data_IF_418904669531
#
_entry.id   IF_418904669531
#
_cell.length_a   1.000
_cell.length_b   1.000
_cell.length_c   1.000
_cell.angle_alpha   90.00
_cell.angle_beta   90.00
_cell.angle_gamma   90.00
#
_symmetry.space_group_name_H-M   'P 1'
#
loop_
_entity.id
_entity.type
_entity.pdbx_description
1 polymer ?
#
# COMPACT_ATOMS: atom_id res chain seq x y z
N UNK A 1 -7.10 12.90 -14.55
CA UNK A 1 -6.93 15.00 -14.31
C UNK A 1 -7.53 15.23 -13.34
N UNK A 2 -8.76 15.67 -13.35
CA UNK A 2 -9.36 16.17 -12.56
C UNK A 2 -9.61 15.99 -11.06
N UNK A 3 -9.65 14.71 -11.20
CA UNK A 3 -9.75 14.23 -9.72
C UNK A 3 -8.14 14.21 -9.08
N UNK A 4 -7.33 14.22 -9.65
CA UNK A 4 -6.24 14.63 -9.00
C UNK A 4 -6.02 15.72 -8.86
N UNK A 5 -6.25 16.81 -9.59
CA UNK A 5 -6.50 18.09 -8.75
C UNK A 5 -7.11 18.82 -8.18
N UNK A 6 -8.53 18.23 -7.76
CA UNK A 6 -9.49 18.28 -7.12
C UNK A 6 -8.36 17.71 -5.62
N UNK A 7 -7.72 17.13 -5.60
CA UNK A 7 -7.52 16.11 -4.27
C UNK A 7 -5.75 17.16 -4.24
N UNK A 8 -5.57 18.04 -4.87
CA UNK A 8 -3.84 18.84 -4.66
C UNK A 8 -3.50 17.89 -4.63
N UNK A 9 -3.40 16.82 -5.33
CA UNK A 9 -1.87 15.81 -5.70
C UNK A 9 -1.40 15.90 -7.11
N UNK A 10 -2.43 16.72 -8.17
CA UNK A 10 -1.26 17.19 -8.99
C UNK A 10 -1.72 18.96 -9.44
N UNK A 11 -0.56 19.21 -9.76
CA UNK A 11 -1.01 20.98 -9.92
C UNK A 11 -0.85 21.38 -11.16
N UNK A 12 -1.35 22.36 -12.20
CA UNK A 12 -0.73 22.81 -13.58
C UNK A 12 0.36 23.71 -13.49
N UNK A 13 1.30 23.33 -14.21
CA UNK A 13 2.33 24.30 -14.23
C UNK A 13 2.26 25.35 -15.64
N UNK A 14 2.32 26.93 -15.18
CA UNK A 14 2.18 27.65 -16.14
C UNK A 14 3.10 28.03 -17.38
N UNK A 15 3.12 28.06 -18.74
CA UNK A 15 3.62 28.46 -19.80
C UNK A 15 5.33 29.43 -18.80
N UNK A 16 4.81 30.66 -18.28
CA UNK A 16 5.29 31.21 -17.19
C UNK A 16 6.71 30.50 -16.50
N UNK A 17 5.85 29.88 -15.69
CA UNK A 17 6.73 29.03 -14.49
C UNK A 17 7.93 28.17 -15.41
N UNK A 18 6.93 27.23 -16.50
CA UNK A 18 8.26 26.65 -17.19
C UNK A 18 9.51 26.97 -18.13
N UNK A 19 8.86 28.22 -18.28
CA UNK A 19 10.00 29.12 -18.89
C UNK A 19 10.79 29.78 -18.44
N UNK A 20 10.51 30.37 -17.58
CA UNK A 20 11.58 30.79 -15.87
C UNK A 20 12.36 29.70 -15.41
N UNK A 21 12.18 28.44 -15.20
CA UNK A 21 12.95 27.61 -15.00
C UNK A 21 13.59 27.08 -15.55
N UNK A 22 13.67 27.43 -17.57
CA UNK A 22 14.45 26.51 -18.89
C UNK A 22 15.58 27.86 -18.31
N UNK A 23 14.98 29.62 -18.22
CA UNK A 23 16.05 30.57 -18.64
C UNK A 23 16.81 30.54 -17.22
N UNK A 24 16.39 30.35 -15.89
CA UNK A 24 16.99 30.27 -14.73
C UNK A 24 18.08 28.85 -14.55
N UNK A 25 17.98 27.84 -15.32
CA UNK A 25 18.71 26.52 -15.97
C UNK A 25 18.28 26.03 -14.41
N UNK A 26 17.20 25.61 -14.35
CA UNK A 26 16.47 24.69 -13.26
C UNK A 26 16.55 23.23 -13.72
N UNK A 27 17.02 22.45 -13.13
CA UNK A 27 16.59 20.79 -13.72
C UNK A 27 15.47 20.40 -13.46
N UNK A 28 15.02 19.95 -14.59
CA UNK A 28 13.33 19.12 -14.40
C UNK A 28 13.65 17.66 -14.39
N UNK A 29 12.51 16.90 -14.53
CA UNK A 29 12.60 15.71 -15.26
C UNK A 29 11.30 15.52 -15.30
N UNK A 30 10.57 14.68 -16.48
CA UNK A 30 9.61 14.63 -17.17
C UNK A 30 9.07 12.42 -16.86
N UNK A 31 8.36 12.36 -16.15
CA UNK A 31 7.97 11.11 -16.07
C UNK A 31 6.49 10.55 -16.97
N UNK A 32 6.97 9.53 -17.59
CA UNK A 32 6.27 8.43 -18.36
C UNK A 32 5.14 8.37 -17.49
N UNK A 33 4.11 8.29 -17.86
CA UNK A 33 2.74 8.08 -17.35
C UNK A 33 1.81 7.10 -18.08
N UNK A 34 1.37 6.27 -18.00
CA UNK A 34 -0.03 4.90 -18.26
C UNK A 34 -0.49 4.93 -17.73
N UNK A 35 -2.27 4.34 -18.39
CA UNK A 35 -3.40 3.96 -17.35
C UNK A 35 -3.08 2.43 -17.20
N UNK A 36 -3.79 2.00 -16.25
CA UNK A 36 -3.95 0.41 -16.01
C UNK A 36 -4.78 0.52 -15.69
N UNK A 37 -5.87 -0.30 -16.10
CA UNK A 37 -7.13 -0.47 -16.49
C UNK A 37 -7.61 -2.33 -14.83
N UNK A 38 -8.32 -2.08 -14.09
CA UNK A 38 -8.55 -2.61 -13.15
C UNK A 38 -9.99 -3.07 -13.08
N UNK A 39 -10.52 -4.27 -12.74
CA UNK A 39 -11.94 -4.68 -12.63
C UNK A 39 -12.28 -4.38 -10.77
N UNK A 40 -12.27 -3.11 -10.51
CA UNK A 40 -12.87 -2.31 -9.72
C UNK A 40 -14.01 -1.70 -9.74
N UNK A 41 -15.14 -1.89 -9.53
CA UNK A 41 -16.59 -0.83 -8.96
C UNK A 41 -15.63 0.46 -9.07
N UNK A 42 -15.03 0.34 -8.22
CA UNK A 42 -14.76 1.69 -7.80
C UNK A 42 -13.41 2.50 -8.18
N UNK A 43 -12.05 2.25 -8.47
CA UNK A 43 -11.12 2.93 -9.50
C UNK A 43 -11.03 1.92 -10.60
N UNK A 44 -11.60 2.07 -11.85
CA UNK A 44 -11.39 1.18 -12.80
C UNK A 44 -10.08 1.62 -13.60
N UNK A 45 -9.70 2.52 -13.20
CA UNK A 45 -8.44 3.31 -13.71
C UNK A 45 -7.12 3.89 -12.90
N UNK A 46 -6.42 3.13 -12.71
CA UNK A 46 -5.34 3.69 -12.10
C UNK A 46 -4.25 4.68 -13.04
N UNK A 47 -3.86 5.75 -13.05
CA UNK A 47 -2.70 6.15 -13.71
C UNK A 47 -1.25 5.84 -12.64
N UNK A 48 -0.30 5.45 -13.65
CA UNK A 48 1.03 4.64 -13.00
C UNK A 48 2.35 5.96 -13.55
N UNK A 49 2.89 6.25 -12.85
CA UNK A 49 4.09 6.88 -13.02
C UNK A 49 5.46 6.28 -13.18
N UNK A 50 6.10 6.25 -14.34
CA UNK A 50 7.27 5.43 -14.20
C UNK A 50 8.32 6.29 -14.18
N UNK A 51 9.04 6.03 -12.48
CA UNK A 51 10.34 6.39 -12.07
C UNK A 51 11.51 5.93 -12.73
N UNK A 52 10.90 4.75 -13.31
CA UNK A 52 12.22 3.95 -14.19
C UNK A 52 12.13 4.08 -15.65
N UNK A 53 11.55 4.62 -15.82
CA UNK A 53 11.52 4.81 -17.43
C UNK A 53 12.71 5.72 -17.95
N UNK A 54 13.49 5.38 -18.40
CA UNK A 54 14.78 5.49 -18.85
C UNK A 54 14.76 6.62 -19.99
N UNK A 55 15.54 8.13 -20.01
CA UNK A 55 15.46 8.72 -21.38
C UNK A 55 17.16 9.26 -21.38
N UNK A 56 18.09 8.95 -22.10
CA UNK A 56 19.22 9.01 -22.57
C UNK A 56 20.21 8.34 -21.34
N UNK A 57 19.46 7.34 -21.15
CA UNK A 57 20.75 6.41 -20.36
C UNK A 57 20.11 6.34 -18.88
N UNK A 58 19.59 7.28 -18.23
CA UNK A 58 19.26 7.84 -17.03
C UNK A 58 17.62 7.64 -16.72
N UNK A 59 17.28 7.18 -15.59
CA UNK A 59 15.94 7.44 -14.55
C UNK A 59 15.69 8.35 -13.48
N UNK A 60 15.00 8.55 -13.20
CA UNK A 60 14.66 9.44 -12.16
C UNK A 60 15.26 8.50 -10.65
N UNK A 61 14.75 7.39 -10.30
CA UNK A 61 14.79 6.12 -10.03
C UNK A 61 16.54 6.31 -9.67
N UNK A 62 17.36 6.63 -10.67
CA UNK A 62 19.38 6.58 -10.51
C UNK A 62 19.50 7.43 -9.57
N UNK A 63 19.04 8.57 -9.61
CA UNK A 63 19.22 10.04 -8.77
C UNK A 63 18.60 9.73 -6.97
N UNK A 64 17.40 9.30 -7.21
CA UNK A 64 16.79 9.09 -5.49
C UNK A 64 17.13 7.91 -4.86
N UNK A 65 17.52 8.19 -3.68
CA UNK A 65 18.12 7.10 -2.78
C UNK A 65 16.78 6.33 -2.15
N UNK A 66 16.98 5.07 -1.69
CA UNK A 66 16.20 4.21 -1.37
C UNK A 66 15.87 4.57 0.06
N UNK A 67 16.47 5.09 0.74
CA UNK A 67 16.60 5.16 2.41
C UNK A 67 16.55 3.33 2.60
N UNK A 68 16.34 3.16 4.18
CA UNK A 68 16.27 2.20 4.59
C UNK A 68 15.25 1.05 4.53
N UNK A 69 15.69 -0.19 4.64
CA UNK A 69 13.95 -0.94 3.98
C UNK A 69 13.80 -0.76 5.98
N UNK A 70 12.54 -0.44 6.25
CA UNK A 70 11.92 -0.63 7.49
C UNK A 70 10.64 -1.08 7.68
N UNK A 71 10.54 -2.00 6.89
CA UNK A 71 9.47 -2.19 6.39
C UNK A 71 9.33 -3.46 7.71
N UNK A 72 8.03 -3.67 7.86
CA UNK A 72 7.87 -5.05 9.10
C UNK A 72 7.89 -5.81 7.93
N UNK A 73 8.61 -7.38 9.25
CA UNK A 73 8.42 -8.74 8.49
C UNK A 73 7.42 -9.19 7.52
N UNK A 74 6.88 -9.78 6.73
CA UNK A 74 5.78 -10.07 6.38
C UNK A 74 5.03 -11.46 6.86
N UNK A 75 6.01 -12.03 7.44
CA UNK A 75 5.63 -13.50 8.40
C UNK A 75 5.36 -12.88 9.65
N UNK A 76 6.38 -11.95 10.29
CA UNK A 76 6.35 -11.76 11.52
C UNK A 76 4.80 -10.88 11.84
N UNK A 77 4.79 -9.89 10.72
CA UNK A 77 2.78 -9.21 10.82
C UNK A 77 1.94 -10.95 10.86
N UNK A 78 2.14 -11.45 10.08
CA UNK A 78 1.29 -12.53 9.61
C UNK A 78 1.00 -13.30 11.25
N UNK A 79 2.09 -13.63 11.72
CA UNK A 79 2.33 -14.08 13.28
C UNK A 79 1.88 -13.64 14.35
N UNK A 80 1.63 -12.57 14.52
CA UNK A 80 1.32 -11.27 15.20
C UNK A 80 -0.27 -10.90 15.18
N UNK A 81 -0.54 -10.90 13.71
CA UNK A 81 -1.93 -11.06 13.42
C UNK A 81 -2.25 -12.42 13.70
N UNK A 82 -2.70 -13.67 14.18
CA UNK A 82 -3.23 -14.63 14.60
C UNK A 82 -2.67 -14.85 16.10
N UNK A 83 -2.03 -14.07 16.76
CA UNK A 83 -1.95 -13.95 18.15
C UNK A 83 -2.81 -14.24 19.44
N UNK A 84 -3.76 -13.71 19.13
CA UNK A 84 -5.16 -13.12 19.78
C UNK A 84 -6.32 -13.60 19.36
N UNK A 85 -7.26 -13.16 20.11
CA UNK A 85 -8.69 -13.86 19.46
C UNK A 85 -9.36 -12.97 18.83
N UNK A 86 -9.38 -11.57 18.47
CA UNK A 86 -10.23 -10.52 17.79
C UNK A 86 -8.93 -10.32 16.74
N UNK A 87 -8.97 -10.37 15.61
CA UNK A 87 -8.17 -10.35 14.64
C UNK A 87 -8.83 -8.78 13.78
N UNK A 88 -7.87 -7.79 13.47
CA UNK A 88 -8.24 -6.09 12.81
C UNK A 88 -7.77 -6.42 11.47
N UNK A 89 -7.76 -6.35 10.51
CA UNK A 89 -7.28 -5.73 9.46
C UNK A 89 -7.95 -4.11 8.98
N UNK A 90 -7.42 -3.93 8.21
CA UNK A 90 -7.27 -2.51 7.45
C UNK A 90 -6.28 -2.04 6.26
N UNK A 91 -6.79 -0.80 5.68
CA UNK A 91 -6.28 -0.02 4.87
C UNK A 91 -6.16 1.23 5.19
N UNK A 92 -4.76 1.82 4.53
CA UNK A 92 -4.89 3.45 4.15
C UNK A 92 -5.05 3.95 2.62
N UNK A 93 -5.91 4.49 2.88
CA UNK A 93 -6.12 5.25 1.52
C UNK A 93 -5.39 6.22 0.74
N UNK A 94 -4.46 5.77 -0.09
CA UNK A 94 -3.87 6.73 -1.39
C UNK A 94 -2.41 7.20 0.02
N UNK A 95 -2.35 6.22 0.55
CA UNK A 95 -1.13 6.25 1.85
C UNK A 95 0.00 7.38 1.45
N UNK A 96 0.32 6.99 -0.15
CA UNK A 96 1.98 8.13 -0.85
C UNK A 96 1.17 9.59 -1.09
N UNK A 97 -0.05 9.70 -1.36
CA UNK A 97 -0.37 10.58 -1.48
C UNK A 97 -1.06 11.81 0.05
N UNK A 98 -0.92 11.24 0.99
CA UNK A 98 -0.88 12.01 2.26
C UNK A 98 0.81 12.38 2.55
N UNK A 99 1.65 12.73 1.89
CA UNK A 99 2.88 12.74 1.83
C UNK A 99 3.19 14.13 0.62
N UNK A 100 3.50 15.51 1.51
CA UNK A 100 3.56 16.21 0.36
C UNK A 100 5.46 16.62 -0.01
N UNK A 101 5.42 16.82 -1.24
CA UNK A 101 7.10 16.95 -2.17
C UNK A 101 7.29 17.86 -1.35
N UNK A 102 8.34 18.60 -1.54
CA UNK A 102 9.12 19.61 -1.56
C UNK A 102 8.66 20.71 -2.81
N UNK A 103 8.42 21.97 -2.81
CA UNK A 103 8.15 22.76 -3.81
C UNK A 103 9.39 22.29 -4.77
N UNK A 104 10.48 22.31 -4.32
CA UNK A 104 11.47 22.58 -5.25
C UNK A 104 12.14 20.99 -5.85
N UNK A 105 11.91 20.38 -4.95
CA UNK A 105 11.96 18.71 -5.94
C UNK A 105 10.86 18.23 -6.65
N UNK A 106 9.59 18.97 -6.60
CA UNK A 106 8.25 18.37 -6.94
C UNK A 106 8.69 18.43 -8.83
N UNK A 107 9.33 19.48 -9.14
CA UNK A 107 9.36 20.08 -10.54
C UNK A 107 10.42 18.83 -11.04
N UNK A 108 10.85 17.74 -10.75
CA UNK A 108 11.27 16.23 -10.85
C UNK A 108 10.24 15.29 -11.16
N UNK A 109 8.93 15.65 -10.64
CA UNK A 109 7.96 14.76 -10.82
C UNK A 109 6.85 14.95 -12.10
N UNK A 110 7.31 16.17 -13.20
CA UNK A 110 6.45 16.72 -13.75
C UNK A 110 6.16 15.86 -14.95
N UNK A 111 4.75 16.09 -15.63
CA UNK A 111 4.06 14.96 -16.74
C UNK A 111 3.34 15.81 -17.54
N UNK A 112 3.39 15.07 -18.76
CA UNK A 112 2.69 15.71 -19.86
C UNK A 112 1.45 15.26 -19.92
N UNK A 113 0.21 16.33 -20.16
CA UNK A 113 -1.24 15.63 -19.97
C UNK A 113 -1.90 16.58 -21.01
N UNK A 114 -3.35 15.68 -21.90
CA UNK A 114 -4.66 16.44 -22.37
C UNK A 114 -5.50 15.78 -22.21
N UNK A 115 -7.03 16.08 -22.19
CA UNK A 115 -7.93 15.68 -22.30
C UNK A 115 -8.54 15.13 -23.54
N UNK A 116 -8.18 15.69 -24.42
CA UNK A 116 -8.58 14.68 -25.62
C UNK A 116 -7.46 15.16 -27.18
N UNK A 117 -7.03 14.40 -28.02
CA UNK A 117 -6.24 14.46 -29.20
C UNK A 117 -6.05 15.66 -29.65
N UNK A 118 -7.30 16.98 -29.90
CA UNK A 118 -7.03 17.71 -30.40
C UNK A 118 -6.87 19.46 -29.12
N UNK A 119 -6.41 19.09 -28.31
CA UNK A 119 -6.22 19.74 -27.01
C UNK A 119 -4.94 19.49 -26.95
N UNK A 120 -4.51 21.12 -26.39
CA UNK A 120 -2.86 21.05 -26.56
C UNK A 120 -2.67 20.12 -25.47
N UNK A 121 -1.25 19.74 -25.69
CA UNK A 121 -0.48 19.20 -24.82
C UNK A 121 -0.16 20.59 -23.90
N UNK A 122 -0.78 20.04 -21.87
CA UNK A 122 0.20 20.86 -21.02
C UNK A 122 0.95 20.21 -19.91
N UNK A 123 1.65 20.80 -19.16
CA UNK A 123 2.42 20.52 -17.95
C UNK A 123 2.12 20.52 -16.97
N UNK A 124 1.91 19.44 -15.99
CA UNK A 124 1.59 19.12 -14.91
C UNK A 124 2.50 18.67 -13.96
N UNK A 125 2.32 19.25 -12.85
CA UNK A 125 3.66 18.21 -11.64
C UNK A 125 2.91 18.04 -10.38
N UNK A 126 3.50 16.26 -10.31
CA UNK A 126 2.82 15.89 -8.69
C UNK A 126 3.25 16.77 -7.70
N UNK A 127 2.29 16.92 -6.76
CA UNK A 127 2.61 17.46 -5.35
C UNK A 127 3.00 16.73 -4.25
N UNK A 128 2.68 15.09 -4.13
CA UNK A 128 2.79 14.17 -3.15
C UNK A 128 3.33 13.31 -3.93
N UNK A 129 4.19 12.67 -2.68
CA UNK A 129 5.24 11.25 -2.63
C UNK A 129 4.11 10.18 -3.70
N UNK A 130 4.65 9.79 -4.75
CA UNK A 130 3.87 8.92 -5.54
C UNK A 130 4.73 7.13 -5.85
N UNK A 131 3.43 6.36 -5.85
CA UNK A 131 4.11 5.04 -6.26
C UNK A 131 4.86 4.90 -7.58
N UNK A 132 5.98 3.87 -6.97
CA UNK A 132 6.79 3.73 -8.61
C UNK A 132 8.47 4.70 -8.17
N UNK A 133 8.67 5.64 -7.25
CA UNK A 133 9.83 6.05 -6.85
C UNK A 133 10.33 5.39 -5.61
N UNK A 134 11.51 5.13 -5.80
CA UNK A 134 12.86 4.66 -5.07
C UNK A 134 12.31 4.73 -3.56
N UNK A 135 12.30 5.86 -2.85
CA UNK A 135 12.29 6.14 -1.51
C UNK A 135 10.74 5.86 -0.90
N UNK A 136 9.37 6.14 -2.31
CA UNK A 136 8.11 5.92 -1.41
C UNK A 136 7.75 5.17 -0.20
N UNK A 137 7.95 4.06 -0.28
CA UNK A 137 8.14 2.98 0.95
C UNK A 137 8.35 3.45 2.00
N UNK A 138 10.03 3.95 2.13
CA UNK A 138 10.47 4.37 3.28
C UNK A 138 9.96 6.25 4.13
N UNK A 139 9.51 6.46 2.88
CA UNK A 139 9.15 7.50 3.36
C UNK A 139 7.79 7.51 3.99
N UNK A 140 6.69 6.78 3.34
CA UNK A 140 5.57 6.45 3.61
C UNK A 140 5.53 6.20 5.54
N UNK A 141 6.40 4.58 5.19
CA UNK A 141 6.45 4.26 7.30
C UNK A 141 7.19 5.01 7.65
N UNK A 142 8.08 6.29 7.57
CA UNK A 142 8.85 7.33 8.46
C UNK A 142 7.73 8.09 8.59
N UNK A 143 6.91 8.44 7.36
CA UNK A 143 6.14 9.51 7.94
C UNK A 143 4.92 9.21 8.65
N UNK A 144 4.08 7.89 8.91
CA UNK A 144 3.18 7.23 9.45
C UNK A 144 3.62 7.15 11.10
N UNK A 145 5.31 6.36 10.99
CA UNK A 145 5.63 6.59 12.33
C UNK A 145 5.82 7.86 12.89
N UNK A 146 5.91 8.87 12.37
CA UNK A 146 6.33 10.45 12.66
C UNK A 146 5.30 10.67 13.24
N UNK A 147 4.17 10.48 12.76
CA UNK A 147 2.69 10.75 13.13
C UNK A 147 1.74 10.66 14.11
N UNK A 148 2.34 9.26 14.56
CA UNK A 148 2.03 8.76 16.16
C UNK A 148 2.53 9.26 17.15
N UNK A 149 4.35 9.57 16.73
CA UNK A 149 5.06 9.79 17.45
C UNK A 149 4.48 11.25 18.03
N UNK A 150 4.48 11.78 17.30
CA UNK A 150 3.65 13.41 17.38
C UNK A 150 2.78 13.52 17.98
N UNK A 151 1.51 12.49 17.57
CA UNK A 151 0.00 12.98 17.75
C UNK A 151 -0.55 12.11 19.09
N UNK A 152 0.21 11.25 19.28
CA UNK A 152 0.39 9.95 20.55
C UNK A 152 1.12 9.52 21.16
N UNK A 153 1.81 10.68 21.33
CA UNK A 153 3.27 10.76 22.52
C UNK A 153 3.10 10.19 23.29
N UNK A 154 3.62 8.77 24.02
CA UNK A 154 3.80 8.07 25.22
C UNK A 154 2.70 6.74 25.09
N UNK A 155 1.90 7.13 23.63
CA UNK A 155 0.95 5.49 23.43
C UNK A 155 1.61 4.37 22.69
N UNK A 156 2.50 3.89 24.15
CA UNK A 156 3.18 2.24 23.41
C UNK A 156 2.50 1.38 22.17
N UNK A 157 1.33 1.43 22.75
CA UNK A 157 0.40 0.15 22.17
C UNK A 157 0.21 1.17 20.34
N UNK A 158 -0.17 2.23 20.17
CA UNK A 158 0.22 2.54 18.87
C UNK A 158 1.58 2.79 18.18
N UNK A 159 2.31 3.25 19.09
CA UNK A 159 3.85 3.08 18.45
C UNK A 159 4.09 1.60 17.84
N UNK A 160 3.85 0.43 18.73
CA UNK A 160 3.56 -0.96 18.42
C UNK A 160 2.82 -1.03 17.28
N UNK A 161 1.89 -1.25 17.16
CA UNK A 161 1.58 -1.21 16.24
C UNK A 161 1.40 -0.62 14.63
N UNK A 162 2.03 0.76 14.56
CA UNK A 162 2.40 1.30 13.63
C UNK A 162 3.63 0.97 13.21
N UNK A 163 4.68 0.56 14.51
CA UNK A 163 5.98 -0.03 13.90
C UNK A 163 5.70 -1.44 13.50
N UNK A 164 5.11 -2.50 13.74
CA UNK A 164 5.46 -3.64 13.51
C UNK A 164 4.19 -4.69 12.61
N UNK A 165 2.69 -4.06 12.70
CA UNK A 165 1.89 -4.66 12.06
C UNK A 165 1.41 -3.46 11.02
N UNK A 166 1.60 -2.48 10.35
CA UNK A 166 1.59 -2.06 8.87
C UNK A 166 2.84 -2.83 8.25
N UNK A 167 1.68 -3.22 7.15
CA UNK A 167 2.80 -4.20 6.13
C UNK A 167 2.49 -2.80 5.05
N UNK A 168 3.23 -2.00 4.78
CA UNK A 168 2.78 -0.81 3.97
C UNK A 168 1.64 -0.14 3.63
N UNK A 169 0.84 0.02 3.13
CA UNK A 169 -1.01 0.23 2.95
C UNK A 169 -1.82 -0.67 4.32
N UNK A 170 -1.30 -1.70 4.29
CA UNK A 170 -1.92 -2.68 4.68
C UNK A 170 -1.63 -3.19 6.70
N UNK A 171 -3.32 -3.10 7.34
CA UNK A 171 -2.59 -2.94 8.83
C UNK A 171 -3.58 -4.87 9.17
N UNK A 172 -2.19 -5.44 9.45
CA UNK A 172 -2.90 -6.54 10.26
C UNK A 172 -2.63 -7.18 11.85
N UNK A 173 -3.46 -6.93 12.58
CA UNK A 173 -3.08 -6.60 13.85
C UNK A 173 -4.24 -7.56 14.82
N UNK A 174 -4.05 -7.93 16.18
CA UNK A 174 -5.04 -9.05 16.71
C UNK A 174 -5.04 -8.25 18.21
N UNK A 175 -5.87 -8.70 18.59
CA UNK A 175 -5.91 -8.11 20.37
C UNK A 175 -7.10 -9.02 20.86
N UNK A 176 -6.93 -8.95 22.68
CA UNK A 176 -7.53 -10.07 23.37
C UNK A 176 -8.75 -9.74 23.40
N UNK A 177 -9.52 -8.84 22.91
CA UNK A 177 -11.59 -8.84 23.36
C UNK A 177 -12.01 -7.45 22.16
N UNK A 178 -13.02 -7.58 22.11
CA UNK A 178 -14.02 -6.57 21.09
C UNK A 178 -13.58 -5.37 22.14
N UNK A 179 -13.43 -4.84 22.97
CA UNK A 179 -13.16 -3.89 23.64
C UNK A 179 -12.46 -2.72 23.19
N UNK A 180 -10.80 -3.48 23.44
CA UNK A 180 -9.30 -3.40 23.08
C UNK A 180 -9.70 -2.96 21.74
N UNK A 181 -9.92 -3.90 20.53
CA UNK A 181 -10.45 -3.62 19.51
C UNK A 181 -11.28 -2.42 18.62
N UNK A 182 -12.26 -2.04 19.33
CA UNK A 182 -12.86 -0.51 19.68
C UNK A 182 -12.01 0.59 19.75
N UNK A 183 -11.26 0.20 20.63
CA UNK A 183 -10.48 1.29 21.13
C UNK A 183 -9.24 1.34 20.29
N UNK A 184 -8.83 0.51 20.09
CA UNK A 184 -7.81 0.72 19.16
C UNK A 184 -7.88 1.12 17.39
N UNK A 185 -9.46 0.56 17.31
CA UNK A 185 -9.69 1.25 16.10
C UNK A 185 -9.95 2.69 16.12
N UNK A 186 -11.17 3.26 16.96
CA UNK A 186 -10.88 4.72 17.48
C UNK A 186 -9.75 5.52 17.46
N UNK A 187 -8.55 5.06 18.38
CA UNK A 187 -7.72 5.79 18.75
C UNK A 187 -6.62 5.81 16.97
N UNK A 188 -6.04 4.45 16.61
CA UNK A 188 -5.24 4.86 15.44
C UNK A 188 -6.26 5.57 14.45
N UNK A 189 -7.36 5.73 13.83
CA UNK A 189 -8.02 6.01 13.14
C UNK A 189 -8.12 8.04 13.51
N UNK A 190 -8.12 8.17 14.81
CA UNK A 190 -8.00 9.83 15.12
C UNK A 190 -6.76 10.16 15.08
N UNK A 191 -5.30 9.06 15.95
CA UNK A 191 -4.46 10.18 15.40
C UNK A 191 -3.69 9.91 14.03
N UNK A 192 -4.18 8.89 13.31
CA UNK A 192 -3.55 8.71 11.25
C UNK A 192 -4.09 10.36 10.65
N UNK A 193 -5.42 10.32 11.00
CA UNK A 193 -6.45 11.32 10.43
C UNK A 193 -5.62 12.61 10.70
N UNK A 194 -4.90 13.24 11.85
CA UNK A 194 -4.07 14.34 11.98
C UNK A 194 -2.93 14.65 10.89
N UNK A 195 -2.06 13.37 10.24
CA UNK A 195 -1.18 12.96 9.66
C UNK A 195 -1.62 13.10 7.87
N UNK A 196 -3.18 13.33 7.96
CA UNK A 196 -3.83 13.07 6.65
C UNK A 196 -3.98 11.60 6.25
N UNK A 197 -3.79 10.53 7.19
CA UNK A 197 -3.75 8.89 6.62
C UNK A 197 -4.98 8.49 6.94
N UNK A 198 -5.86 8.56 5.81
CA UNK A 198 -7.07 7.99 6.09
C UNK A 198 -7.43 6.58 6.02
N UNK A 199 -7.73 5.62 7.14
CA UNK A 199 -7.76 4.01 8.00
C UNK A 199 -9.00 3.87 7.07
N UNK A 200 -9.52 3.12 6.02
CA UNK A 200 -10.66 2.49 5.86
C UNK A 200 -10.71 1.12 5.63
N UNK A 201 -11.95 0.77 5.29
CA UNK A 201 -12.45 -0.72 5.40
C UNK A 201 -11.66 -1.84 6.78
N UNK A 202 -11.82 -1.47 7.71
CA UNK A 202 -12.18 -2.16 9.20
C UNK A 202 -12.83 -3.34 8.91
N UNK A 203 -12.17 -4.65 8.67
CA UNK A 203 -12.82 -6.15 9.22
C UNK A 203 -12.02 -6.38 10.17
N UNK A 204 -13.24 -7.67 10.58
CA UNK A 204 -12.78 -8.39 11.86
C UNK A 204 -13.76 -9.58 12.16
N UNK A 205 -13.41 -10.82 12.53
CA UNK A 205 -14.04 -11.93 12.93
C UNK A 205 -15.13 -11.30 14.07
N UNK A 206 -15.11 -9.74 14.66
CA UNK A 206 -16.00 -9.50 15.25
C UNK A 206 -16.89 -7.93 14.33
N UNK A 207 -18.09 -8.15 13.94
CA UNK A 207 -19.24 -7.52 13.13
C UNK A 207 -19.11 -6.08 13.56
N UNK A 208 -18.87 -5.69 15.40
CA UNK A 208 -18.78 -4.41 15.66
C UNK A 208 -17.82 -3.27 15.33
N UNK A 209 -16.56 -4.15 14.74
CA UNK A 209 -15.23 -3.77 14.78
C UNK A 209 -15.42 -3.34 12.90
N UNK A 210 -16.32 -4.32 12.30
CA UNK A 210 -16.10 -3.86 10.81
C UNK A 210 -17.21 -2.52 10.72
N UNK A 211 -16.41 -2.14 9.07
CA UNK A 211 -16.81 -0.67 8.60
C UNK A 211 -17.89 -0.97 7.99
N UNK A 212 -19.53 -0.66 8.31
CA UNK A 212 -20.64 -1.15 7.61
C UNK A 212 -20.78 -0.96 5.83
N UNK A 213 -19.64 -0.59 5.28
CA UNK A 213 -19.39 -0.80 3.86
C UNK A 213 -19.09 -2.14 3.68
N UNK A 214 -18.04 -2.82 4.22
CA UNK A 214 -17.52 -4.18 4.06
C UNK A 214 -18.53 -5.32 4.37
N UNK A 215 -17.80 -6.35 4.00
CA UNK A 215 -18.77 -7.76 4.13
C UNK A 215 -18.05 -8.49 5.34
N UNK A 216 -19.44 -9.02 6.34
CA UNK A 216 -18.75 -9.44 7.36
C UNK A 216 -18.51 -10.50 7.77
N UNK A 217 -18.57 -11.49 6.92
CA UNK A 217 -18.52 -12.62 6.22
C UNK A 217 -16.88 -13.55 6.10
N UNK A 218 -16.36 -12.36 5.41
CA UNK A 218 -15.63 -12.81 4.42
C UNK A 218 -14.52 -11.58 4.20
N UNK A 219 -13.42 -11.91 4.67
CA UNK A 219 -11.91 -10.95 4.25
C UNK A 219 -11.29 -11.70 3.41
N UNK A 220 -9.89 -10.31 3.29
CA UNK A 220 -8.51 -10.92 2.52
C UNK A 220 -7.52 -10.53 3.62
N UNK A 221 -6.89 -11.47 5.03
CA UNK A 221 -5.63 -10.56 5.16
C UNK A 221 -4.63 -11.38 4.82
N UNK A 222 -3.33 -10.46 4.43
CA UNK A 222 -2.18 -10.65 4.03
C UNK A 222 -1.67 -11.59 2.85
N UNK A 223 -3.32 -11.23 1.90
CA UNK A 223 -3.25 -12.50 0.51
C UNK A 223 -4.01 -13.49 0.65
N UNK A 224 -4.26 -13.91 2.09
CA UNK A 224 -5.27 -15.59 2.11
C UNK A 224 -6.26 -14.68 2.76
N UNK A 225 -7.33 -15.91 2.11
CA UNK A 225 -8.69 -15.80 2.71
C UNK A 225 -9.11 -15.89 3.93
N UNK A 226 -9.86 -14.85 4.20
CA UNK A 226 -10.27 -14.99 5.99
C UNK A 226 -12.01 -14.74 6.24
N UNK A 227 -11.64 -16.30 6.89
CA UNK A 227 -13.74 -16.67 6.97
C UNK A 227 -14.04 -15.87 8.59
N UNK A 228 -14.75 -14.83 8.56
CA UNK A 228 -14.73 -14.10 9.46
C UNK A 228 -15.70 -14.54 10.65
N UNK A 229 -16.69 -15.14 10.02
CA UNK A 229 -18.08 -15.99 11.24
C UNK A 229 -17.04 -17.17 11.95
N UNK A 230 -16.26 -17.96 11.41
CA UNK A 230 -15.21 -19.37 11.94
C UNK A 230 -13.90 -18.76 12.01
N UNK A 231 -13.55 -17.77 12.57
CA UNK A 231 -12.26 -17.24 12.35
C UNK A 231 -11.00 -18.58 11.49
N UNK A 232 -11.11 -18.69 10.41
CA UNK A 232 -10.56 -19.58 10.13
C UNK A 232 -9.89 -18.65 8.55
N UNK A 233 -8.49 -19.39 8.46
CA UNK A 233 -7.63 -19.16 7.07
C UNK A 233 -7.57 -19.90 6.12
N UNK A 234 -7.79 -19.92 4.96
CA UNK A 234 -7.94 -20.26 3.82
C UNK A 234 -7.02 -20.57 2.85
N UNK A 235 -6.17 -21.30 2.23
CA UNK A 235 -5.02 -21.16 1.30
C UNK A 235 -6.05 -20.82 -0.06
N UNK A 236 -5.59 -19.88 -0.81
CA UNK A 236 -6.28 -19.74 -1.93
C UNK A 236 -5.97 -21.10 -2.99
N UNK A 237 -6.67 -21.26 -3.48
CA UNK A 237 -7.25 -22.70 -4.16
C UNK A 237 -6.23 -22.39 -5.79
N UNK A 238 -5.56 -23.18 -6.17
CA UNK A 238 -4.66 -22.97 -7.45
C UNK A 238 -5.74 -23.19 -8.27
N UNK A 239 -5.89 -22.46 -9.44
CA UNK A 239 -6.20 -22.69 -11.03
C UNK A 239 -5.19 -23.53 -11.60
N UNK A 240 -5.87 -24.32 -12.28
CA UNK A 240 -5.24 -25.25 -13.55
C UNK A 240 -4.97 -24.25 -14.38
N UNK A 241 -4.03 -24.08 -14.88
CA UNK A 241 -4.01 -23.49 -15.81
C UNK A 241 -4.62 -23.74 -17.81
N UNK A 242 -5.56 -22.44 -17.98
CA UNK A 242 -5.98 -22.07 -18.77
C UNK A 242 -5.21 -21.64 -20.45
N UNK A 243 -5.24 -22.31 -21.29
CA UNK A 243 -4.72 -21.83 -22.51
C UNK A 243 -3.30 -21.59 -22.70
N UNK A 244 -2.61 -21.31 -24.11
CA UNK A 244 -1.27 -21.48 -24.31
C UNK A 244 0.03 -20.80 -23.34
N UNK A 245 1.07 -21.84 -23.32
CA UNK A 245 1.79 -21.06 -22.28
C UNK A 245 2.81 -20.03 -22.52
N UNK A 246 2.14 -18.54 -21.63
CA UNK A 246 2.91 -17.95 -22.56
C UNK A 246 3.69 -17.34 -20.86
N UNK A 247 4.83 -16.60 -21.03
CA UNK A 247 6.22 -16.43 -19.62
C UNK A 247 4.91 -15.53 -18.37
N UNK A 248 4.08 -14.54 -19.35
CA UNK A 248 3.44 -13.81 -18.90
C UNK A 248 1.87 -15.35 -17.53
N UNK A 249 2.19 -15.69 -18.45
CA UNK A 249 0.71 -17.00 -17.99
C UNK A 249 1.40 -17.73 -16.97
N UNK A 250 2.59 -18.65 -16.96
CA UNK A 250 3.33 -18.82 -16.29
C UNK A 250 3.90 -18.46 -14.69
N UNK A 251 4.79 -17.38 -15.13
CA UNK A 251 5.07 -16.29 -13.83
C UNK A 251 3.38 -15.95 -12.57
N UNK A 252 2.45 -15.70 -13.58
CA UNK A 252 1.05 -15.06 -12.84
C UNK A 252 0.56 -16.44 -12.25
N UNK A 253 0.85 -18.01 -13.05
CA UNK A 253 0.70 -19.24 -11.98
C UNK A 253 1.33 -19.43 -10.84
N UNK A 254 2.76 -19.49 -10.92
CA UNK A 254 3.55 -19.69 -9.93
C UNK A 254 3.66 -18.79 -8.80
N UNK A 255 3.31 -17.27 -9.28
CA UNK A 255 3.14 -16.51 -8.22
C UNK A 255 1.84 -16.56 -7.55
N UNK A 256 0.37 -17.25 -7.64
CA UNK A 256 -0.21 -17.39 -7.17
C UNK A 256 -0.56 -18.86 -6.46
N UNK A 257 0.56 -19.60 -5.76
CA UNK A 257 1.52 -20.38 -4.69
C UNK A 257 1.63 -19.10 -3.87
N UNK A 258 0.73 -18.45 -3.16
CA UNK A 258 1.48 -17.26 -2.22
C UNK A 258 0.83 -17.74 -1.09
N UNK A 259 1.77 -17.96 0.27
CA UNK A 259 1.75 -18.61 1.12
C UNK A 259 2.63 -17.77 2.11
N UNK A 260 2.03 -16.58 3.06
CA UNK A 260 2.43 -16.33 3.66
C UNK A 260 2.94 -17.03 5.38
N UNK A 261 2.14 -17.82 5.88
CA UNK A 261 1.96 -19.04 6.91
C UNK A 261 2.17 -20.33 6.85
N UNK A 262 3.12 -20.15 5.42
CA UNK A 262 3.71 -22.04 5.04
C UNK A 262 2.64 -22.65 5.21
N UNK A 263 1.23 -22.79 5.17
CA UNK A 263 0.15 -24.00 5.45
C UNK A 263 0.91 -25.12 3.96
N UNK A 264 1.07 -24.84 2.81
CA UNK A 264 1.48 -25.55 2.04
C UNK A 264 2.48 -26.10 1.77
N UNK A 265 3.41 -25.75 2.61
CA UNK A 265 4.90 -26.04 2.88
C UNK A 265 4.76 -27.37 3.74
N UNK A 266 4.39 -28.68 2.85
CA UNK A 266 4.71 -29.75 3.83
C UNK A 266 6.09 -29.92 4.43
N UNK A 267 6.34 -30.45 5.57
CA UNK A 267 7.35 -31.01 5.88
C UNK A 267 8.10 -31.40 4.57
N UNK A 268 9.67 -30.91 4.61
CA UNK A 268 10.60 -31.23 4.14
C UNK A 268 11.39 -32.85 4.80
N UNK A 269 10.46 -33.61 5.09
CA UNK A 269 10.70 -34.56 5.58
C UNK A 269 12.52 -35.40 5.05
N UNK A 270 13.14 -34.76 5.58
CA UNK A 270 14.23 -35.81 6.16
C UNK A 270 13.16 -36.63 6.82
N UNK A 271 13.27 -37.89 5.88
CA UNK A 271 12.51 -39.17 6.87
C UNK A 271 12.74 -39.77 8.23
N UNK A 272 11.44 -39.79 9.27
CA UNK A 272 11.58 -39.97 10.50
C UNK A 272 11.49 -38.99 11.49
N UNK A 273 9.83 -38.67 11.85
CA UNK A 273 9.16 -38.67 13.24
C UNK A 273 7.76 -38.70 13.14
N UNK A 274 7.02 -39.30 13.64
CA UNK A 274 6.08 -39.59 13.93
C UNK A 274 4.92 -38.16 14.42
N UNK A 275 3.97 -37.99 13.73
CA UNK A 275 2.87 -36.62 14.46
C UNK A 275 2.37 -37.01 15.63
N UNK A 276 2.85 -36.27 16.85
CA UNK A 276 1.32 -36.24 18.16
C UNK A 276 0.72 -34.84 18.02
N UNK A 277 -0.43 -35.37 17.57
CA UNK A 277 -0.96 -34.19 17.59
C UNK A 277 -1.25 -33.44 19.11
N UNK A 278 -1.71 -31.83 19.11
CA UNK A 278 -2.11 -31.50 20.07
C UNK A 278 -3.25 -30.48 19.80
N UNK A 279 -4.50 -30.88 20.18
CA UNK A 279 -5.54 -29.73 20.48
C UNK A 279 -5.27 -29.19 21.80
N UNK A 280 -5.64 -28.03 21.61
CA UNK A 280 -6.37 -27.11 22.39
C UNK A 280 -7.44 -25.87 22.28
#
# INVERSE_FOLDING_TARGET
>A
MRDQLKRRVSRHVTEEELQRDQDTGKKMWFLHHFAVTKDSKTTPVRVVYDAKARYQGHSLNDYLMKGENINSDLFEVALRFRESEVGLIADISKMFQAIKIKPDDARFHRFVFRESPGQPVQVYELTTVTFGDKPSPTAAIVTLRHVVAEHATGDEQLNRVVADQFYMDDLNESVVNTEEALQLKSKLTETLKRGNFAIRKWQSNVEEVCDKTEDTKVATALGTKWNLEKDTLKVKAVKSAKDIPTKRNILGQTASYYDVFGMLSGPTEDSSAEAVAVEH
#
